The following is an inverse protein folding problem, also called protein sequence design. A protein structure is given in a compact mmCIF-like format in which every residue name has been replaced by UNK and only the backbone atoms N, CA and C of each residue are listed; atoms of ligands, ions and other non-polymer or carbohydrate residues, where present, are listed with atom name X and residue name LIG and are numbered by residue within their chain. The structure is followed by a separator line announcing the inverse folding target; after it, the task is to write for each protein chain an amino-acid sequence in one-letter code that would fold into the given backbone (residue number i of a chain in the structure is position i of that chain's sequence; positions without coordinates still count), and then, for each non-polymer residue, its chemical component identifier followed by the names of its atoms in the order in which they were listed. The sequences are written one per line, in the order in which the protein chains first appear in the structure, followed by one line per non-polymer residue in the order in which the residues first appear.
data_IF_213690404772
#
_entry.id   IF_213690404772
#
_cell.length_a   1.000
_cell.length_b   1.000
_cell.length_c   1.000
_cell.angle_alpha   90.00
_cell.angle_beta   90.00
_cell.angle_gamma   90.00
#
_symmetry.space_group_name_H-M   'P 1'
#
loop_
_entity.id
_entity.type
_entity.pdbx_description
1 polymer ?
#
# COMPACT_ATOMS: atom_id res chain seq x y z
N UNK A 1 -32.67 -0.11 -1.15
CA UNK A 1 -31.55 -0.09 -2.56
C UNK A 1 -30.43 0.18 -1.88
N UNK A 2 -29.34 -0.59 -1.16
CA UNK A 2 -28.30 -0.89 -1.28
C UNK A 2 -27.43 -0.56 -1.84
N UNK A 3 -26.60 0.35 -1.77
CA UNK A 3 -25.10 0.39 -3.37
C UNK A 3 -24.48 -0.70 -2.50
N UNK A 4 -24.15 -1.77 -3.31
CA UNK A 4 -23.30 -2.70 -3.30
C UNK A 4 -21.85 -1.66 -3.47
N UNK A 5 -20.84 -1.14 -2.55
CA UNK A 5 -19.85 -1.02 -3.06
C UNK A 5 -19.02 -2.06 -3.97
N UNK A 6 -19.37 -1.76 -5.45
CA UNK A 6 -17.80 -3.06 -6.11
C UNK A 6 -17.01 -2.36 -6.03
N UNK A 7 -16.08 -2.96 -5.12
CA UNK A 7 -15.10 -2.76 -5.31
C UNK A 7 -14.03 -2.69 -6.65
N UNK A 8 -13.87 -1.81 -6.84
CA UNK A 8 -13.30 -1.90 -8.23
C UNK A 8 -11.95 -2.90 -8.61
N UNK A 9 -12.35 -4.26 -8.98
CA UNK A 9 -11.65 -5.65 -9.66
C UNK A 9 -10.38 -5.08 -9.80
N UNK A 10 -9.83 -3.64 -10.07
CA UNK A 10 -8.30 -3.53 -10.86
C UNK A 10 -7.66 -3.73 -9.57
N UNK A 11 -8.33 -2.68 -8.62
CA UNK A 11 -7.97 -2.57 -7.17
C UNK A 11 -7.30 -3.60 -6.40
N UNK A 12 -8.59 -4.53 -6.73
CA UNK A 12 -7.97 -6.07 -5.84
C UNK A 12 -6.79 -6.01 -6.52
N UNK A 13 -6.88 -6.90 -7.94
CA UNK A 13 -5.80 -7.49 -8.77
C UNK A 13 -4.64 -6.40 -8.28
N UNK A 14 -4.42 -4.57 -8.30
CA UNK A 14 -3.27 -4.20 -8.05
C UNK A 14 -2.64 -4.44 -6.83
N UNK A 15 -3.97 -4.64 -5.85
CA UNK A 15 -3.15 -5.25 -4.27
C UNK A 15 -2.56 -6.51 -4.26
N UNK A 16 -2.94 -7.68 -4.97
CA UNK A 16 -2.19 -8.89 -5.58
C UNK A 16 -0.95 -8.55 -5.75
N UNK A 17 -0.93 -8.27 -7.10
CA UNK A 17 0.53 -7.65 -7.46
C UNK A 17 1.45 -6.78 -6.53
N UNK A 18 1.05 -5.79 -6.31
CA UNK A 18 2.08 -4.88 -5.19
C UNK A 18 2.62 -6.00 -3.99
N UNK A 19 1.16 -7.09 -3.69
CA UNK A 19 1.79 -7.90 -2.51
C UNK A 19 2.78 -8.94 -3.11
N UNK A 20 2.55 -9.13 -3.99
CA UNK A 20 3.71 -10.41 -4.58
C UNK A 20 5.01 -9.71 -5.13
N UNK A 21 5.09 -8.47 -5.20
CA UNK A 21 6.04 -7.57 -5.72
C UNK A 21 6.50 -7.18 -4.17
N UNK A 22 6.24 -6.69 -3.24
CA UNK A 22 6.66 -6.51 -1.51
C UNK A 22 6.40 -7.57 -0.98
N UNK A 23 6.53 -8.28 -0.71
CA UNK A 23 5.73 -9.14 0.58
C UNK A 23 6.69 -8.74 1.89
N UNK A 24 7.29 -7.79 1.95
CA UNK A 24 7.79 -7.46 3.30
C UNK A 24 6.65 -6.40 3.87
N UNK A 25 5.89 -5.76 2.68
CA UNK A 25 5.06 -4.40 2.78
C UNK A 25 3.52 -5.02 3.43
N UNK A 26 2.98 -4.18 4.25
CA UNK A 26 1.40 -4.58 4.24
C UNK A 26 0.17 -3.19 3.23
N UNK A 27 -0.13 -3.27 1.93
CA UNK A 27 -0.42 -2.60 1.47
C UNK A 27 -2.25 -2.56 1.65
N UNK A 28 -3.15 -1.49 2.06
CA UNK A 28 -4.15 -1.52 2.36
C UNK A 28 -4.89 -0.30 1.30
N UNK A 29 -5.91 -0.79 1.02
CA UNK A 29 -6.29 -0.05 0.09
C UNK A 29 -7.58 0.41 0.53
N UNK A 30 -8.39 1.64 0.73
CA UNK A 30 -9.88 2.21 1.11
C UNK A 30 -10.23 2.65 -0.19
N UNK A 31 -11.79 2.23 0.30
CA UNK A 31 -13.08 2.66 -0.27
C UNK A 31 -12.63 3.97 -1.47
N UNK A 32 -12.14 4.87 -0.21
CA UNK A 32 -12.13 6.35 -0.83
C UNK A 32 -11.06 6.14 -1.92
N UNK A 33 -10.61 5.32 -2.80
CA UNK A 33 -9.46 5.42 -3.74
C UNK A 33 -8.24 5.68 -3.15
N UNK A 34 -7.58 5.86 -1.34
CA UNK A 34 -6.56 5.57 -1.05
C UNK A 34 -6.06 4.60 -0.90
N UNK A 35 -4.56 4.73 -1.51
CA UNK A 35 -3.36 3.47 -0.88
C UNK A 35 -2.32 3.75 -0.04
N UNK A 36 -2.75 2.98 0.62
CA UNK A 36 -1.10 3.25 2.22
C UNK A 36 -0.82 1.46 1.91
N UNK A 37 0.62 1.37 2.19
CA UNK A 37 1.10 0.33 2.58
C UNK A 37 2.30 0.70 3.65
N UNK A 38 2.69 -0.13 4.51
CA UNK A 38 3.17 0.03 5.98
C UNK A 38 4.23 -1.29 5.88
N UNK A 39 5.39 -0.92 5.94
CA UNK A 39 6.73 -2.16 6.03
C UNK A 39 6.67 -2.83 7.71
N UNK A 40 6.32 -4.22 7.57
CA UNK A 40 6.36 -4.99 8.70
C UNK A 40 7.53 -5.66 9.02
N UNK A 41 7.77 -6.29 10.00
CA UNK A 41 7.60 -6.03 11.61
C UNK A 41 8.69 -4.79 12.03
N UNK A 42 7.86 -3.50 11.95
CA UNK A 42 8.12 -2.45 12.52
C UNK A 42 7.10 -2.60 13.74
N UNK A 43 8.10 -2.51 14.97
CA UNK A 43 7.38 -2.33 16.20
C UNK A 43 6.52 -1.12 16.51
N UNK A 44 5.30 -0.36 17.48
CA UNK A 44 4.95 0.23 17.57
C UNK A 44 5.79 1.97 17.33
N UNK A 45 7.06 1.63 17.72
CA UNK A 45 8.15 2.91 17.69
C UNK A 45 7.98 3.07 16.59
N UNK A 46 8.54 2.29 15.33
CA UNK A 46 8.44 2.35 13.93
C UNK A 46 7.91 3.56 13.21
N UNK A 47 6.44 2.95 13.77
CA UNK A 47 5.33 3.79 13.27
C UNK A 47 5.07 4.95 12.73
N UNK A 48 5.90 5.82 13.54
CA UNK A 48 5.68 7.34 13.66
C UNK A 48 6.76 8.06 12.63
N UNK A 49 7.58 7.26 11.43
CA UNK A 49 8.38 8.28 10.87
C UNK A 49 9.22 7.55 9.71
N UNK A 50 9.11 6.49 9.34
CA UNK A 50 9.75 6.01 8.17
C UNK A 50 9.37 5.56 7.17
N UNK A 51 8.13 4.69 7.77
CA UNK A 51 7.91 3.77 6.75
C UNK A 51 6.47 3.32 6.60
N UNK A 52 5.34 4.43 6.30
CA UNK A 52 3.95 4.18 6.02
C UNK A 52 4.23 5.61 4.49
N UNK A 53 3.89 4.89 3.64
CA UNK A 53 3.81 5.46 2.24
C UNK A 53 2.38 5.37 1.80
N UNK A 54 1.75 6.55 1.49
CA UNK A 54 0.64 6.83 0.97
C UNK A 54 0.57 7.26 -0.90
N UNK A 55 -0.50 7.27 -1.42
CA UNK A 55 -0.66 7.72 -2.59
C UNK A 55 -1.86 7.08 -3.08
N UNK A 56 -2.12 7.63 -4.46
CA UNK A 56 -3.87 7.95 -4.64
C UNK A 56 -3.91 7.06 -5.97
N UNK A 57 -2.48 6.50 -5.80
CA UNK A 57 -2.94 5.29 -7.32
C UNK A 57 -1.84 4.67 -6.89
N UNK A 58 -2.03 3.06 -7.47
CA UNK A 58 -1.47 1.39 -7.15
C UNK A 58 0.08 1.78 -7.68
N UNK A 59 0.04 2.57 -8.87
CA UNK A 59 1.63 2.88 -9.41
C UNK A 59 2.11 3.62 -8.85
N UNK A 60 1.78 4.87 -8.33
CA UNK A 60 2.26 5.70 -7.26
C UNK A 60 2.77 5.46 -6.00
N UNK A 61 2.09 4.27 -5.18
CA UNK A 61 2.40 3.63 -4.30
C UNK A 61 3.54 2.56 -4.82
N UNK A 62 3.50 1.46 -5.91
CA UNK A 62 4.42 0.90 -5.59
C UNK A 62 5.98 1.85 -6.17
N UNK A 63 6.10 3.15 -6.64
CA UNK A 63 7.21 3.79 -6.62
C UNK A 63 7.53 4.12 -5.10
N UNK A 64 6.93 4.74 -4.31
CA UNK A 64 7.19 5.34 -3.05
C UNK A 64 7.67 4.03 -2.49
N UNK A 65 7.33 2.99 -2.28
CA UNK A 65 7.41 1.87 -1.62
C UNK A 65 9.49 1.31 -2.18
N UNK A 66 9.29 1.48 -3.25
CA UNK A 66 10.68 1.03 -4.20
C UNK A 66 11.59 2.11 -3.78
N UNK A 67 11.21 3.46 -3.44
CA UNK A 67 12.01 4.79 -3.54
C UNK A 67 12.58 4.56 -1.77
N UNK A 68 11.59 4.17 -0.79
CA UNK A 68 11.78 3.83 0.49
C UNK A 68 12.82 2.58 0.64
N UNK A 69 12.78 1.65 -0.31
CA UNK A 69 13.74 0.57 -0.30
C UNK A 69 15.05 0.88 -0.41
N UNK A 70 15.02 1.73 -1.91
CA UNK A 70 16.14 2.12 -2.40
C UNK A 70 16.91 2.88 -0.80
N UNK A 71 16.26 3.81 -0.35
CA UNK A 71 17.04 4.43 0.66
C UNK A 71 17.43 4.30 1.78
N UNK A 72 17.12 2.76 1.95
CA UNK A 72 17.03 1.92 3.08
C UNK A 72 18.36 0.84 3.05
N UNK A 73 19.00 1.03 2.15
CA UNK A 73 20.40 0.73 1.72
C UNK A 73 21.36 1.52 2.02
#
# INVERSE_FOLDING_TARGET
MTAITVGHPDAETAKAQLKAEFPAWSIIWTDTGKWWATRGPLTREELSGVADVSADTPEGLAEKIREVIRNDR
#
